data_IF_370110038799
#
_entry.id   IF_370110038799
#
_cell.length_a   1.000
_cell.length_b   1.000
_cell.length_c   1.000
_cell.angle_alpha   90.00
_cell.angle_beta   90.00
_cell.angle_gamma   90.00
#
_symmetry.space_group_name_H-M   'P 1'
#
loop_
_entity.id
_entity.type
_entity.pdbx_description
1 polymer ?
#
# COMPACT_ATOMS: atom_id res chain seq x y z
N UNK A 1 -59.08 -10.79 -2.80
CA UNK A 1 -58.12 -10.13 -3.50
C UNK A 1 -56.91 -9.82 -2.98
N UNK A 2 -56.69 -9.35 -1.94
CA UNK A 2 -55.39 -9.04 -1.12
C UNK A 2 -54.57 -10.16 -0.36
N UNK A 3 -55.57 -11.61 0.04
CA UNK A 3 -55.19 -12.57 0.58
C UNK A 3 -54.28 -13.25 -0.25
N UNK A 4 -55.19 -13.70 -1.76
CA UNK A 4 -54.08 -14.47 -2.87
C UNK A 4 -53.05 -13.85 -3.11
N UNK A 5 -52.55 -12.73 -3.25
CA UNK A 5 -51.45 -12.01 -3.75
C UNK A 5 -50.47 -12.22 -2.66
N UNK A 6 -51.11 -12.91 -1.35
CA UNK A 6 -50.02 -12.79 -0.36
C UNK A 6 -49.13 -14.25 -0.40
N UNK A 7 -50.30 -15.30 -0.45
CA UNK A 7 -50.17 -16.56 -0.76
C UNK A 7 -49.26 -16.77 -1.64
N UNK A 8 -49.51 -16.43 -2.90
CA UNK A 8 -48.59 -16.64 -4.05
C UNK A 8 -46.93 -16.28 -4.01
N UNK A 9 -47.24 -15.24 -3.25
CA UNK A 9 -45.35 -14.69 -3.17
C UNK A 9 -44.77 -15.61 -1.86
N UNK A 10 -45.71 -15.98 -1.00
CA UNK A 10 -45.16 -17.20 -0.02
C UNK A 10 -44.92 -18.37 -0.51
N UNK A 11 -45.61 -18.98 -1.65
CA UNK A 11 -45.25 -20.42 -2.28
C UNK A 11 -44.47 -20.24 -3.04
N UNK A 12 -44.16 -19.24 -4.03
CA UNK A 12 -42.95 -18.84 -5.00
C UNK A 12 -41.48 -18.41 -3.85
N UNK A 13 -41.63 -18.27 -2.72
CA UNK A 13 -40.38 -17.87 -1.32
C UNK A 13 -40.40 -19.53 -1.28
N UNK A 14 -41.23 -20.15 -1.16
CA UNK A 14 -41.23 -21.32 -0.31
C UNK A 14 -40.71 -22.69 -1.28
N UNK A 15 -40.97 -22.35 -2.69
CA UNK A 15 -40.79 -23.26 -3.56
C UNK A 15 -38.79 -22.81 -4.38
N UNK A 16 -38.71 -21.89 -4.00
CA UNK A 16 -36.93 -21.28 -3.99
C UNK A 16 -36.31 -22.12 -3.04
N UNK A 17 -36.90 -22.51 -1.80
CA UNK A 17 -36.26 -23.18 -0.91
C UNK A 17 -36.24 -24.63 -0.78
N UNK A 18 -36.92 -25.70 -1.71
CA UNK A 18 -36.85 -27.12 -2.09
C UNK A 18 -36.40 -27.56 -3.47
N UNK A 19 -35.82 -27.25 -4.05
CA UNK A 19 -35.04 -27.46 -4.98
C UNK A 19 -34.01 -28.33 -4.66
N UNK A 20 -33.81 -29.71 -4.49
CA UNK A 20 -32.36 -30.25 -3.88
C UNK A 20 -31.12 -29.93 -4.73
N UNK A 21 -31.30 -30.10 -5.67
CA UNK A 21 -30.39 -29.83 -6.97
C UNK A 21 -29.64 -28.36 -6.63
N UNK A 22 -30.32 -27.12 -6.65
CA UNK A 22 -29.88 -26.22 -6.46
C UNK A 22 -29.27 -25.69 -5.25
N UNK A 23 -29.86 -26.07 -4.04
CA UNK A 23 -28.94 -26.24 -2.74
C UNK A 23 -28.05 -27.16 -3.21
N UNK A 24 -27.22 -28.05 -3.35
CA UNK A 24 -26.16 -29.28 -3.40
C UNK A 24 -25.59 -28.22 -4.55
N UNK A 25 -25.72 -27.30 -5.56
CA UNK A 25 -25.51 -26.73 -6.13
C UNK A 25 -24.70 -24.99 -5.68
N UNK A 26 -25.39 -24.70 -4.86
CA UNK A 26 -25.31 -23.60 -4.19
C UNK A 26 -23.91 -24.18 -2.87
N UNK A 27 -24.38 -25.04 -2.30
CA UNK A 27 -23.61 -25.71 -1.81
C UNK A 27 -21.78 -25.90 -2.30
N UNK A 28 -21.77 -26.39 -2.75
CA UNK A 28 -20.71 -26.60 -4.09
C UNK A 28 -20.16 -25.39 -4.38
N UNK A 29 -21.09 -24.28 -4.96
CA UNK A 29 -20.58 -22.87 -5.10
C UNK A 29 -19.49 -22.39 -4.06
N UNK A 30 -20.43 -22.31 -2.46
CA UNK A 30 -20.07 -21.81 -1.47
C UNK A 30 -18.47 -22.76 -0.92
N UNK A 31 -18.23 -24.14 -0.79
CA UNK A 31 -17.17 -24.90 -0.97
C UNK A 31 -15.88 -24.40 -2.05
N UNK A 32 -16.20 -23.94 -3.26
CA UNK A 32 -15.33 -23.63 -4.19
C UNK A 32 -15.02 -21.99 -3.97
N UNK A 33 -15.67 -21.05 -3.51
CA UNK A 33 -15.79 -20.16 -3.02
C UNK A 33 -14.44 -19.81 -1.87
N UNK A 34 -15.09 -20.83 -0.82
CA UNK A 34 -13.97 -20.94 0.36
C UNK A 34 -12.17 -21.43 0.10
N UNK A 35 -12.39 -22.47 -0.94
CA UNK A 35 -11.15 -22.70 -1.59
C UNK A 35 -10.52 -21.00 -1.83
N UNK A 36 -11.03 -20.69 -2.97
CA UNK A 36 -10.49 -19.68 -3.48
C UNK A 36 -10.14 -18.46 -2.31
N UNK A 37 -10.86 -18.05 -1.41
CA UNK A 37 -10.53 -17.06 -0.11
C UNK A 37 -9.09 -17.96 0.38
N UNK A 38 -9.28 -19.14 0.81
CA UNK A 38 -7.96 -20.07 1.42
C UNK A 38 -6.96 -19.50 1.07
N UNK A 39 -6.85 -19.91 -0.66
CA UNK A 39 -5.70 -19.51 -1.33
C UNK A 39 -5.36 -18.19 -1.88
N UNK A 40 -5.75 -16.98 -1.42
CA UNK A 40 -5.78 -15.64 -1.98
C UNK A 40 -5.21 -15.42 -0.19
N UNK A 41 -5.59 -16.28 0.86
CA UNK A 41 -5.04 -15.59 1.96
C UNK A 41 -3.28 -16.29 2.14
N UNK A 42 -3.52 -17.68 2.00
CA UNK A 42 -1.80 -17.96 1.70
C UNK A 42 -1.24 -17.13 0.87
N UNK A 43 -1.32 -16.73 -0.78
CA UNK A 43 -0.36 -16.10 -1.41
C UNK A 43 -0.17 -14.65 -0.60
N UNK A 44 -1.17 -13.76 -0.12
CA UNK A 44 -1.09 -12.70 0.98
C UNK A 44 0.29 -13.19 2.11
N UNK A 45 -0.10 -13.99 2.48
CA UNK A 45 0.77 -14.49 3.26
C UNK A 45 1.95 -14.76 3.10
N UNK A 46 2.66 -15.37 1.94
CA UNK A 46 3.99 -15.64 1.55
C UNK A 46 4.36 -14.14 0.73
N UNK A 47 3.39 -13.06 0.31
CA UNK A 47 3.86 -11.81 0.16
C UNK A 47 4.91 -11.37 1.27
N UNK A 48 3.75 -11.04 2.73
CA UNK A 48 4.75 -10.75 3.27
C UNK A 48 5.62 -11.31 4.11
N UNK A 49 5.62 -12.11 3.86
CA UNK A 49 6.35 -13.42 4.76
C UNK A 49 8.20 -12.73 3.86
N UNK A 50 7.71 -12.71 2.46
CA UNK A 50 8.99 -12.30 1.58
C UNK A 50 9.65 -10.82 1.67
N UNK A 51 8.52 -9.99 1.75
CA UNK A 51 9.05 -8.26 2.36
C UNK A 51 9.35 -8.68 3.42
N UNK A 52 9.16 -9.03 4.56
CA UNK A 52 9.37 -8.55 5.75
C UNK A 52 10.79 -9.35 5.57
N UNK A 53 11.47 -10.22 5.15
CA UNK A 53 12.88 -10.66 4.93
C UNK A 53 13.46 -9.63 4.20
N UNK A 54 12.97 -9.54 3.23
CA UNK A 54 13.72 -8.32 2.12
C UNK A 54 13.52 -7.02 3.25
N UNK A 55 13.01 -6.36 3.65
CA UNK A 55 12.74 -5.17 5.01
C UNK A 55 14.24 -5.48 5.39
N UNK A 56 14.39 -6.67 6.44
CA UNK A 56 15.60 -7.26 7.80
C UNK A 56 16.85 -6.66 6.69
N UNK A 57 16.50 -7.13 5.08
CA UNK A 57 18.15 -6.92 4.46
C UNK A 57 18.42 -5.89 4.27
N UNK A 58 17.26 -5.26 3.62
CA UNK A 58 17.17 -3.77 3.32
C UNK A 58 17.69 -2.82 4.48
N UNK A 59 17.49 -2.89 5.99
CA UNK A 59 18.13 -2.30 7.25
C UNK A 59 19.48 -2.26 7.40
N UNK A 60 20.21 -2.87 7.51
CA UNK A 60 21.80 -2.62 7.61
C UNK A 60 22.47 -1.86 6.42
N UNK A 61 21.92 -2.38 4.95
CA UNK A 61 22.18 -1.28 3.88
C UNK A 61 22.24 0.03 4.10
N UNK A 62 20.54 0.86 4.48
CA UNK A 62 20.14 1.89 4.88
C UNK A 62 21.24 2.47 5.79
N UNK A 63 21.49 2.16 6.99
CA UNK A 63 21.77 2.39 8.39
C UNK A 63 23.56 2.91 7.29
N UNK A 64 24.22 1.82 6.49
CA UNK A 64 25.28 1.65 6.22
C UNK A 64 25.49 3.43 5.32
N UNK A 65 24.53 3.42 4.04
CA UNK A 65 24.31 4.19 3.62
C UNK A 65 24.23 5.80 4.22
N UNK A 66 23.36 5.77 5.22
CA UNK A 66 23.19 6.52 6.10
C UNK A 66 24.09 7.04 7.08
N UNK A 67 25.37 6.15 7.11
CA UNK A 67 26.46 6.20 8.22
C UNK A 67 27.45 7.31 6.73
N UNK A 68 27.37 6.64 5.60
CA UNK A 68 28.37 7.49 4.63
C UNK A 68 27.66 8.88 4.34
N UNK A 69 26.75 8.78 4.29
CA UNK A 69 26.16 10.06 3.47
C UNK A 69 26.25 11.32 5.14
N UNK A 70 26.35 10.87 6.52
CA UNK A 70 26.81 11.84 7.33
C UNK A 70 27.99 12.63 7.41
N UNK A 71 29.08 11.63 6.98
CA UNK A 71 30.50 11.69 6.47
C UNK A 71 30.54 13.03 5.46
N UNK A 72 29.80 13.48 4.76
CA UNK A 72 29.30 14.50 3.58
C UNK A 72 28.90 15.83 4.34
N UNK A 73 29.53 16.61 4.33
CA UNK A 73 29.18 17.73 4.76
C UNK A 73 28.03 18.07 4.02
N UNK A 74 27.04 18.72 4.53
CA UNK A 74 25.25 19.90 4.04
C UNK A 74 25.29 18.75 2.47
N UNK A 75 24.81 17.39 2.56
CA UNK A 75 24.69 16.53 1.80
C UNK A 75 23.23 16.77 1.21
N UNK A 76 22.25 16.72 2.43
CA UNK A 76 21.06 16.83 1.40
C UNK A 76 20.73 18.27 1.35
N UNK A 77 20.95 19.25 1.90
CA UNK A 77 20.99 20.38 1.79
C UNK A 77 21.45 21.12 0.80
N UNK A 78 22.69 20.90 -0.30
CA UNK A 78 23.65 20.57 -1.40
C UNK A 78 23.23 20.10 -2.55
N UNK A 79 22.01 18.78 -2.31
CA UNK A 79 21.51 18.13 -3.34
C UNK A 79 20.21 17.91 -3.46
N UNK A 80 19.55 18.21 -2.53
CA UNK A 80 18.03 18.14 -2.98
C UNK A 80 17.42 19.33 -2.80
N UNK A 81 17.80 20.06 -1.66
CA UNK A 81 16.94 21.55 -1.63
C UNK A 81 17.24 22.78 -2.41
N UNK A 82 18.08 22.48 -3.50
CA UNK A 82 18.72 23.63 -4.32
C UNK A 82 17.64 23.54 -5.53
N UNK A 83 16.95 22.17 -5.74
CA UNK A 83 16.27 21.77 -6.58
C UNK A 83 14.59 21.68 -6.37
N UNK A 84 14.65 21.91 -4.54
CA UNK A 84 13.17 21.90 -4.42
C UNK A 84 12.43 23.07 -4.53
N UNK A 85 11.66 23.22 -5.13
CA UNK A 85 10.34 24.23 -5.17
C UNK A 85 9.39 24.68 -4.20
N UNK A 86 8.41 23.43 -3.84
CA UNK A 86 7.71 23.61 -3.13
C UNK A 86 7.47 21.85 -2.00
N UNK A 87 7.34 21.70 -1.11
CA UNK A 87 6.93 20.56 -0.28
C UNK A 87 5.28 20.82 -0.13
N UNK A 88 4.00 20.17 -0.11
CA UNK A 88 2.99 20.32 0.49
C UNK A 88 2.87 18.99 0.91
N UNK A 89 2.00 18.90 2.08
CA UNK A 89 1.25 17.55 2.89
C UNK A 89 -0.23 18.41 2.51
N UNK A 90 -1.23 17.07 2.21
CA UNK A 90 -2.69 17.22 1.42
C UNK A 90 -3.25 16.01 2.31
N UNK A 91 -3.74 16.48 3.39
CA UNK A 91 -4.93 15.78 4.35
C UNK A 91 -6.13 15.12 2.86
N UNK A 92 -6.24 13.70 2.94
CA UNK A 92 -7.07 12.86 2.11
C UNK A 92 -7.98 13.27 2.36
N UNK A 93 -9.22 12.55 1.22
CA UNK A 93 -10.29 12.91 1.11
C UNK A 93 -11.29 12.20 2.08
N UNK A 94 -10.95 11.11 2.64
CA UNK A 94 -11.30 10.54 4.12
C UNK A 94 -10.98 10.94 5.70
N UNK A 95 -12.18 10.84 6.37
CA UNK A 95 -11.82 11.62 7.72
C UNK A 95 -10.29 10.74 8.18
N UNK A 96 -9.80 12.40 8.65
CA UNK A 96 -8.63 12.31 9.36
C UNK A 96 -7.37 11.54 9.36
N UNK A 97 -7.05 10.38 8.92
CA UNK A 97 -5.91 9.95 8.56
C UNK A 97 -4.91 9.59 7.52
N UNK A 98 -5.65 10.54 6.29
CA UNK A 98 -4.82 9.61 4.73
C UNK A 98 -4.08 10.93 4.38
N UNK A 99 -3.27 10.93 4.23
CA UNK A 99 -2.18 12.01 4.04
C UNK A 99 -1.82 12.26 2.53
N UNK A 100 -1.14 12.74 2.20
CA UNK A 100 -0.33 12.99 0.85
C UNK A 100 1.18 13.96 1.03
N UNK A 101 2.17 13.46 0.96
CA UNK A 101 3.52 14.29 0.76
C UNK A 101 3.47 14.52 -0.97
N UNK A 102 3.58 15.58 -1.23
CA UNK A 102 4.07 16.28 -2.67
C UNK A 102 5.35 17.07 -2.58
N UNK A 103 6.47 16.52 -3.41
CA UNK A 103 7.89 17.00 -3.52
C UNK A 103 7.44 17.76 -4.74
N UNK A 104 8.12 18.95 -4.92
CA UNK A 104 7.90 19.60 -6.14
C UNK A 104 9.32 19.99 -6.91
N UNK A 105 10.07 19.82 -7.88
CA UNK A 105 11.22 19.92 -8.24
C UNK A 105 11.50 20.74 -9.40
N UNK A 106 12.60 21.53 -9.13
CA UNK A 106 12.82 22.30 -10.45
C UNK A 106 13.67 21.78 -11.41
N UNK A 107 14.06 21.59 -12.33
CA UNK A 107 15.05 20.50 -13.21
C UNK A 107 16.76 20.48 -12.65
N UNK A 108 16.67 19.54 -12.25
CA UNK A 108 18.24 19.10 -11.70
C UNK A 108 18.80 17.62 -12.36
N UNK A 109 19.71 18.18 -12.04
CA UNK A 109 21.00 16.61 -13.03
C UNK A 109 20.90 15.27 -12.40
N UNK A 110 20.07 14.94 -11.00
CA UNK A 110 20.10 13.46 -10.57
C UNK A 110 18.75 13.08 -11.50
N UNK A 111 17.48 13.27 -11.73
CA UNK A 111 16.21 12.79 -11.93
C UNK A 111 15.32 13.49 -12.78
N UNK A 112 14.38 13.46 -13.66
CA UNK A 112 13.90 13.55 -14.57
C UNK A 112 12.37 14.16 -14.01
N UNK A 113 11.96 13.28 -12.87
CA UNK A 113 10.82 13.99 -12.07
C UNK A 113 10.54 15.45 -11.56
N UNK A 114 9.59 16.33 -12.11
CA UNK A 114 8.97 17.28 -11.91
C UNK A 114 8.54 17.26 -10.25
N UNK A 115 7.67 16.35 -9.69
CA UNK A 115 7.01 16.00 -8.92
C UNK A 115 7.56 14.18 -8.35
N UNK A 116 7.59 14.52 -6.95
CA UNK A 116 7.30 12.90 -6.40
C UNK A 116 6.21 12.90 -5.40
N UNK A 117 5.39 12.24 -5.37
CA UNK A 117 4.51 11.90 -4.99
C UNK A 117 4.39 11.10 -3.44
N UNK A 118 3.87 11.09 -2.22
CA UNK A 118 3.74 9.75 -1.63
C UNK A 118 2.66 10.10 -0.91
N UNK A 119 1.83 9.13 -1.02
CA UNK A 119 0.46 9.02 -0.49
C UNK A 119 0.51 7.41 0.89
N UNK A 120 -0.09 8.06 1.98
CA UNK A 120 -0.54 6.71 2.82
C UNK A 120 -2.26 7.01 3.02
N UNK A 121 -2.95 5.72 2.78
CA UNK A 121 -4.75 5.49 2.82
C UNK A 121 -4.22 4.18 3.84
N UNK A 122 -5.49 4.64 4.73
CA UNK A 122 -5.81 4.18 5.80
C UNK A 122 -7.00 3.17 5.52
N UNK A 123 -7.15 1.95 5.28
CA UNK A 123 -8.18 1.30 5.16
C UNK A 123 -9.06 0.94 6.83
N UNK A 124 -10.23 0.86 6.12
CA UNK A 124 -11.22 0.25 7.41
C UNK A 124 -10.87 -0.89 8.13
N UNK A 125 -10.16 -1.71 7.23
CA UNK A 125 -9.46 -3.05 8.05
C UNK A 125 -8.63 -2.77 8.87
N UNK A 126 -7.90 -1.91 8.94
CA UNK A 126 -6.38 -1.52 9.55
C UNK A 126 -5.05 -1.42 8.87
N UNK A 127 -5.45 -2.09 7.76
CA UNK A 127 -4.63 -1.74 6.98
C UNK A 127 -3.95 -0.61 6.26
N UNK A 128 -2.92 -0.22 6.13
CA UNK A 128 -2.15 1.21 5.23
C UNK A 128 -1.91 0.52 3.84
N UNK A 129 -2.80 1.18 3.10
CA UNK A 129 -2.44 1.02 1.32
C UNK A 129 -1.10 2.60 1.20
N UNK A 130 0.04 2.06 0.96
CA UNK A 130 0.99 3.07 0.01
C UNK A 130 1.04 3.22 -0.93
N UNK A 131 1.11 4.71 -1.84
CA UNK A 131 1.68 4.60 -3.00
C UNK A 131 2.60 5.24 -3.26
N UNK A 132 3.65 4.93 -4.14
CA UNK A 132 4.89 6.72 -4.81
C UNK A 132 5.32 6.48 -5.74
N UNK A 133 5.69 7.84 -5.95
CA UNK A 133 6.27 7.88 -7.61
C UNK A 133 7.41 7.26 -7.29
N UNK A 134 7.73 6.32 -8.98
CA UNK A 134 9.09 5.53 -9.52
C UNK A 134 10.24 7.09 -9.63
N UNK A 135 11.22 7.22 -9.48
CA UNK A 135 12.23 7.79 -9.48
C UNK A 135 12.23 7.43 -11.14
N UNK A 136 12.64 8.49 -11.92
CA UNK A 136 13.14 8.25 -12.91
C UNK A 136 14.77 9.11 -13.22
N UNK A 137 15.50 8.10 -12.96
CA UNK A 137 17.25 8.69 -12.64
C UNK A 137 17.53 8.88 -13.56
N UNK A 138 18.23 9.97 -13.52
CA UNK A 138 19.43 10.29 -14.87
C UNK A 138 20.63 8.95 -14.22
N UNK A 139 20.47 8.49 -15.06
CA UNK A 139 22.34 8.00 -15.30
C UNK A 139 23.35 8.29 -15.28
N UNK A 140 23.83 8.58 -13.89
CA UNK A 140 25.49 8.67 -14.01
C UNK A 140 26.00 7.35 -14.89
N UNK A 141 26.40 7.36 -15.62
CA UNK A 141 26.92 6.41 -16.39
C UNK A 141 28.26 5.87 -16.23
N UNK A 142 27.76 4.59 -15.85
CA UNK A 142 28.52 3.55 -15.40
C UNK A 142 28.05 2.31 -15.89
N UNK A 143 29.34 1.43 -16.39
CA UNK A 143 28.41 -0.04 -17.26
C UNK A 143 27.63 -0.71 -16.13
N UNK A 144 26.33 -0.87 -16.53
CA UNK A 144 25.93 -2.39 -16.43
C UNK A 144 24.35 -2.41 -17.74
N UNK A 145 24.99 -3.49 -18.37
CA UNK A 145 23.52 -3.98 -18.98
C UNK A 145 23.06 -4.77 -18.08
N UNK A 146 21.60 -4.19 -17.52
CA UNK A 146 20.29 -5.20 -16.86
C UNK A 146 19.26 -4.34 -18.00
N UNK A 147 18.65 -5.01 -18.59
CA UNK A 147 17.28 -4.42 -18.95
C UNK A 147 16.02 -3.48 -18.31
N UNK A 148 15.34 -2.84 -18.55
CA UNK A 148 14.21 -2.48 -17.86
C UNK A 148 13.72 -3.02 -17.43
N UNK A 149 13.21 -3.78 -16.07
CA UNK A 149 11.81 -4.27 -15.52
C UNK A 149 11.16 -3.30 -15.27
N UNK A 150 9.66 -3.94 -15.88
CA UNK A 150 8.76 -3.34 -15.64
C UNK A 150 8.78 -3.34 -14.49
N UNK A 151 8.48 -2.05 -13.98
CA UNK A 151 8.63 -1.80 -12.30
C UNK A 151 7.03 -1.89 -11.98
N UNK A 152 6.32 -3.10 -11.80
CA UNK A 152 4.83 -2.87 -11.40
C UNK A 152 4.65 -1.70 -9.94
N UNK A 153 3.19 -1.34 -10.48
CA UNK A 153 2.87 -0.64 -8.90
C UNK A 153 2.55 -0.80 -7.81
N UNK A 154 3.73 -0.52 -6.88
CA UNK A 154 3.62 -1.14 -5.28
C UNK A 154 2.56 -0.81 -4.74
N UNK A 155 1.89 -1.19 -4.78
CA UNK A 155 0.56 -1.36 -3.12
C UNK A 155 1.22 -2.25 -2.31
N UNK A 156 2.43 -1.78 -1.68
CA UNK A 156 1.71 -2.54 -0.64
C UNK A 156 0.96 -1.98 0.53
N UNK A 157 0.37 -2.85 0.48
CA UNK A 157 -0.72 -3.06 1.62
C UNK A 157 -0.28 -3.71 2.95
N UNK A 158 0.40 -2.57 3.69
CA UNK A 158 1.24 -3.38 4.96
C UNK A 158 -0.24 -2.89 6.13
N UNK A 159 -0.38 -3.87 6.94
CA UNK A 159 -0.34 -3.47 8.34
C UNK A 159 0.33 -2.86 9.22
N UNK A 160 0.53 -1.63 9.38
CA UNK A 160 1.32 -0.79 10.17
C UNK A 160 1.24 -1.56 12.01
N UNK A 161 2.29 -2.34 11.98
CA UNK A 161 3.15 -3.13 13.47
C UNK A 161 3.31 -1.90 14.21
N UNK A 162 2.87 -1.86 15.23
CA UNK A 162 1.72 -1.30 16.67
C UNK A 162 3.77 -0.69 17.02
N UNK A 163 4.26 -0.52 16.48
CA UNK A 163 5.66 0.04 17.33
C UNK A 163 6.58 1.34 16.57
N UNK A 164 6.03 2.09 16.63
CA UNK A 164 6.39 3.23 16.74
C UNK A 164 5.32 4.75 17.62
N UNK A 165 4.78 4.56 18.35
CA UNK A 165 3.98 5.46 18.90
C UNK A 165 4.62 5.54 20.59
N UNK A 166 5.83 5.20 20.73
CA UNK A 166 6.03 5.25 22.17
C UNK A 166 6.99 6.38 22.44
N UNK A 167 7.49 6.76 21.52
CA UNK A 167 8.69 8.55 21.55
C UNK A 167 8.55 9.31 22.01
N UNK A 168 7.12 10.14 22.09
CA UNK A 168 6.34 11.24 22.04
C UNK A 168 5.61 11.75 23.23
N UNK A 169 5.62 10.67 24.37
CA UNK A 169 4.85 10.91 25.73
C UNK A 169 5.70 11.50 26.74
N UNK A 170 7.06 11.40 26.64
CA UNK A 170 8.00 11.74 27.77
C UNK A 170 8.83 13.53 27.61
N UNK A 171 7.86 14.15 26.78
CA UNK A 171 7.94 15.75 26.67
C UNK A 171 6.83 16.85 27.24
N UNK A 172 6.27 15.81 28.02
CA UNK A 172 4.84 16.48 28.79
C UNK A 172 5.06 15.62 29.78
N UNK A 173 5.88 15.79 30.74
CA UNK A 173 5.51 16.12 32.28
C UNK A 173 7.30 16.61 32.62
N UNK A 174 7.83 17.51 32.07
CA UNK A 174 8.79 18.27 33.53
C UNK A 174 8.87 19.64 33.36
#
# INVERSE_FOLDING_TARGET
>A
MAADKKQKKIEHQEEVERDPKLKECMDKLKEIQQKLFRLKAEARSKINEIEMQFTEIRRPIYEKRTEIIKTIPEFWMGVILPYLSTLEVQDGEKQNSDFVIIFRFDPNPFFGNSLLVRSYTFLDDGSVQRFWSVIDWKMQTGPHDDEPEEVQHGSVVGSVDEEEEDELKDTASS
#
